data_IF_188602284800
#
_entry.id   IF_188602284800
#
_cell.length_a   1.000
_cell.length_b   1.000
_cell.length_c   1.000
_cell.angle_alpha   90.00
_cell.angle_beta   90.00
_cell.angle_gamma   90.00
#
_symmetry.space_group_name_H-M   'P 1'
#
loop_
_entity.id
_entity.type
_entity.pdbx_description
1 polymer ?
#
# COMPACT_ATOMS: atom_id res chain seq x y z
N UNK A 1 -25.23 -21.96 8.68
CA UNK A 1 -24.77 -21.97 7.65
C UNK A 1 -24.56 -20.90 6.99
N UNK A 2 -25.46 -19.76 7.37
CA UNK A 2 -25.12 -18.34 6.75
C UNK A 2 -24.12 -17.57 7.34
N UNK A 3 -23.80 -18.00 8.04
CA UNK A 3 -22.75 -16.97 8.57
C UNK A 3 -21.05 -17.78 7.77
N UNK A 4 -21.35 -18.40 7.72
CA UNK A 4 -19.51 -18.89 6.88
C UNK A 4 -20.03 -18.20 5.61
N UNK A 5 -20.86 -17.66 4.86
CA UNK A 5 -21.13 -17.64 3.54
C UNK A 5 -20.77 -15.90 3.87
N UNK A 6 -21.07 -15.18 4.62
CA UNK A 6 -20.86 -13.76 4.64
C UNK A 6 -19.59 -13.32 4.83
N UNK A 7 -18.34 -14.43 5.82
CA UNK A 7 -17.16 -13.87 6.07
C UNK A 7 -16.71 -14.76 4.80
N UNK A 8 -16.87 -15.60 3.59
CA UNK A 8 -16.49 -16.00 2.48
C UNK A 8 -16.26 -14.89 1.27
N UNK A 9 -17.76 -14.53 1.46
CA UNK A 9 -17.92 -13.06 0.13
C UNK A 9 -16.99 -12.16 0.58
N UNK A 10 -16.98 -11.45 2.20
CA UNK A 10 -16.19 -10.39 2.38
C UNK A 10 -14.38 -10.69 2.04
N UNK A 11 -14.07 -12.30 2.41
CA UNK A 11 -13.06 -12.41 2.31
C UNK A 11 -12.62 -12.79 0.65
N UNK A 12 -13.75 -13.01 -0.46
CA UNK A 12 -13.41 -13.19 -1.43
C UNK A 12 -13.09 -11.72 -2.39
N UNK A 13 -14.12 -10.71 -2.10
CA UNK A 13 -14.35 -9.35 -1.97
C UNK A 13 -12.45 -8.59 -1.82
N UNK A 14 -12.50 -8.54 -0.46
CA UNK A 14 -10.90 -7.85 -0.13
C UNK A 14 -9.74 -8.47 -0.50
N UNK A 15 -10.15 -10.04 -1.18
CA UNK A 15 -9.05 -10.79 -1.51
C UNK A 15 -8.39 -9.78 -2.66
N UNK A 16 -9.78 -10.31 -3.46
CA UNK A 16 -9.81 -9.53 -5.17
C UNK A 16 -8.80 -7.99 -5.05
N UNK A 17 -9.51 -7.24 -3.85
CA UNK A 17 -9.04 -6.09 -3.78
C UNK A 17 -7.50 -5.80 -3.97
N UNK A 18 -7.03 -6.81 -2.99
CA UNK A 18 -5.46 -6.64 -3.06
C UNK A 18 -4.91 -7.59 -4.13
N UNK A 19 -5.33 -8.26 -4.77
CA UNK A 19 -4.63 -8.43 -5.67
C UNK A 19 -4.52 -7.99 -6.73
N UNK A 20 -5.73 -6.98 -7.31
CA UNK A 20 -5.39 -6.00 -8.15
C UNK A 20 -4.76 -4.97 -7.61
N UNK A 21 -4.41 -4.26 -6.59
CA UNK A 21 -3.74 -3.58 -5.91
C UNK A 21 -2.19 -4.29 -6.15
N UNK A 22 -2.30 -5.21 -6.27
CA UNK A 22 -0.77 -5.99 -5.99
C UNK A 22 -0.20 -5.81 -7.72
N UNK A 23 -1.53 -5.86 -8.60
CA UNK A 23 -1.41 -5.90 -10.32
C UNK A 23 -0.71 -4.59 -10.35
N UNK A 24 -1.56 -3.88 -10.29
CA UNK A 24 -1.31 -2.44 -10.52
C UNK A 24 -0.12 -1.91 -10.19
N UNK A 25 0.72 -2.06 -8.68
CA UNK A 25 1.57 -1.56 -8.27
C UNK A 25 2.93 -2.38 -9.08
N UNK A 26 2.98 -3.57 -9.35
CA UNK A 26 3.58 -4.42 -9.94
C UNK A 26 3.97 -3.38 -11.03
N UNK A 27 3.38 -3.04 -11.79
CA UNK A 27 3.57 -2.24 -12.86
C UNK A 27 4.68 -1.25 -12.89
N UNK A 28 3.89 -0.32 -11.82
CA UNK A 28 4.61 0.74 -11.49
C UNK A 28 6.05 0.59 -11.48
N UNK A 29 6.49 -0.86 -10.80
CA UNK A 29 7.72 -1.00 -10.29
C UNK A 29 7.99 -1.38 -11.80
N UNK A 30 7.88 -1.88 -12.66
CA UNK A 30 8.22 -2.53 -13.93
C UNK A 30 9.01 -1.04 -14.74
N UNK A 31 8.09 -0.04 -14.11
CA UNK A 31 8.37 1.26 -14.55
C UNK A 31 9.33 2.00 -14.16
N UNK A 32 9.53 1.53 -12.69
CA UNK A 32 10.45 2.33 -11.94
C UNK A 32 10.69 1.32 -10.62
N UNK A 33 12.15 0.09 -11.49
CA UNK A 33 12.55 -0.50 -10.95
C UNK A 33 13.33 -0.31 -9.39
N UNK A 34 13.59 1.06 -9.61
CA UNK A 34 14.50 1.40 -7.99
C UNK A 34 13.74 1.84 -6.76
N UNK A 35 12.06 1.87 -7.29
CA UNK A 35 11.48 2.33 -5.77
C UNK A 35 10.85 1.53 -5.21
N UNK A 36 11.50 1.64 -4.03
CA UNK A 36 11.48 0.56 -2.78
C UNK A 36 9.81 1.05 -1.97
N UNK A 37 9.26 1.92 -2.50
CA UNK A 37 8.08 2.58 -1.80
C UNK A 37 6.59 1.43 -2.33
N UNK A 38 7.09 1.27 -3.54
CA UNK A 38 5.95 0.31 -4.47
C UNK A 38 6.22 -0.95 -3.89
N UNK A 39 7.68 -1.51 -4.02
CA UNK A 39 7.65 -3.03 -3.14
C UNK A 39 6.99 -2.55 -1.96
N UNK A 40 7.37 -1.62 -1.27
CA UNK A 40 6.29 -2.21 0.17
C UNK A 40 5.14 -2.12 0.09
N UNK A 41 4.63 -1.33 -0.82
CA UNK A 41 2.89 -1.31 -0.47
C UNK A 41 2.29 -2.88 -1.23
N UNK A 42 3.00 -3.71 -2.24
CA UNK A 42 2.81 -4.78 -2.67
C UNK A 42 3.40 -5.81 -1.69
N UNK A 43 4.01 -5.89 -0.65
CA UNK A 43 4.87 -6.33 0.31
C UNK A 43 3.02 -6.30 1.59
N UNK A 44 2.79 -5.11 1.41
CA UNK A 44 1.41 -5.42 2.61
C UNK A 44 0.35 -5.99 2.21
N UNK A 45 0.04 -5.45 1.02
CA UNK A 45 -1.21 -6.43 0.00
C UNK A 45 -0.69 -7.84 0.37
N UNK A 46 0.26 -8.50 -0.14
CA UNK A 46 0.34 -9.48 0.18
C UNK A 46 0.80 -10.51 1.63
N UNK A 47 1.15 -9.18 2.21
CA UNK A 47 1.26 -9.75 3.44
C UNK A 47 -0.25 -10.01 4.40
N UNK A 48 -1.49 -9.48 3.89
CA UNK A 48 -2.86 -8.90 4.29
C UNK A 48 -3.47 -10.33 3.67
N UNK A 49 -3.26 -10.44 2.78
CA UNK A 49 -3.74 -11.67 1.58
C UNK A 49 -3.59 -12.98 2.36
N UNK A 50 -2.36 -13.13 2.67
CA UNK A 50 -1.79 -13.74 3.78
C UNK A 50 -2.96 -14.46 4.90
N UNK A 51 -2.56 -13.55 5.74
CA UNK A 51 -3.22 -13.70 6.89
C UNK A 51 -4.84 -14.08 6.69
N UNK A 52 -5.42 -13.37 5.72
CA UNK A 52 -6.83 -13.67 5.39
C UNK A 52 -6.79 -15.18 4.98
N UNK A 53 -5.84 -15.62 4.19
CA UNK A 53 -5.92 -16.65 3.67
C UNK A 53 -5.62 -18.16 4.28
N UNK A 54 -4.72 -17.92 5.62
CA UNK A 54 -4.53 -18.66 6.84
C UNK A 54 -5.68 -18.85 8.32
N UNK A 55 -6.77 -17.06 8.30
CA UNK A 55 -7.44 -17.33 8.71
C UNK A 55 -9.10 -18.48 8.50
N UNK A 56 -8.92 -18.46 7.08
CA UNK A 56 -10.26 -19.07 5.91
C UNK A 56 -9.75 -20.61 6.27
N UNK A 57 -8.09 -20.72 6.48
CA UNK A 57 -8.16 -22.54 6.06
C UNK A 57 -7.83 -22.80 5.05
N UNK A 58 -7.45 -21.50 4.15
CA UNK A 58 -6.89 -22.08 2.63
C UNK A 58 -5.14 -21.74 2.87
N UNK A 59 -4.67 -23.32 3.20
CA UNK A 59 -3.30 -23.39 3.28
C UNK A 59 -2.29 -23.33 2.20
N UNK A 60 -2.49 -23.78 0.27
CA UNK A 60 -2.50 -23.53 -0.74
C UNK A 60 -2.06 -22.39 -0.71
N UNK A 61 -3.35 -21.17 -0.56
CA UNK A 61 -3.28 -19.82 -0.74
C UNK A 61 -2.21 -18.89 0.21
N UNK A 62 -2.40 -19.59 1.22
CA UNK A 62 -1.25 -19.12 2.52
C UNK A 62 -0.27 -19.21 1.90
N UNK A 63 0.19 -20.66 1.58
CA UNK A 63 1.67 -21.04 1.19
C UNK A 63 2.20 -20.30 -0.21
N UNK A 64 1.40 -20.26 -1.13
CA UNK A 64 2.16 -19.38 -2.31
C UNK A 64 2.09 -17.66 -2.29
N UNK A 65 1.08 -16.88 -1.16
CA UNK A 65 1.58 -15.79 -0.59
C UNK A 65 2.92 -15.62 0.50
N UNK A 66 3.11 -16.65 0.85
CA UNK A 66 4.18 -16.47 1.42
C UNK A 66 5.57 -16.90 1.02
N UNK A 67 5.19 -17.49 0.19
CA UNK A 67 6.55 -17.50 -1.06
C UNK A 67 6.48 -16.19 -1.79
N UNK A 68 5.43 -15.80 -1.77
CA UNK A 68 6.01 -14.48 -2.64
C UNK A 68 6.29 -13.14 -1.90
N UNK A 69 5.44 -13.06 -0.73
CA UNK A 69 5.85 -12.44 0.00
C UNK A 69 7.41 -12.61 0.40
N UNK A 70 7.94 -13.40 0.53
CA UNK A 70 9.42 -13.59 0.79
C UNK A 70 10.52 -12.90 -0.56
N UNK A 71 10.02 -13.18 -1.85
CA UNK A 71 10.40 -12.55 -2.99
C UNK A 71 10.70 -10.69 -2.79
N UNK A 72 9.10 -10.78 -2.15
CA UNK A 72 8.95 -9.02 -2.33
C UNK A 72 10.08 -8.59 -1.29
N UNK A 73 10.64 -9.54 0.07
CA UNK A 73 11.40 -8.95 1.41
C UNK A 73 12.72 -8.81 0.50
N UNK A 74 12.89 -10.01 -0.04
CA UNK A 74 14.86 -9.86 -0.84
C UNK A 74 14.69 -8.90 -1.52
N UNK A 75 13.70 -8.20 -2.30
CA UNK A 75 13.57 -6.97 -3.19
C UNK A 75 13.74 -5.74 -2.34
N UNK A 76 13.14 -5.54 -1.36
CA UNK A 76 13.13 -4.55 0.17
C UNK A 76 13.81 -4.69 0.92
N UNK A 77 14.58 -5.29 1.03
CA UNK A 77 15.95 -5.68 1.49
C UNK A 77 17.54 -5.63 1.02
N UNK A 78 16.83 -5.08 -0.55
CA UNK A 78 18.01 -4.71 -1.66
C UNK A 78 18.65 -6.43 -1.94
N UNK A 79 18.53 -7.13 -1.56
CA UNK A 79 19.35 -8.41 -1.78
C UNK A 79 19.42 -9.04 -3.54
N UNK A 80 18.38 -8.53 -3.54
CA UNK A 80 17.53 -8.88 -5.10
C UNK A 80 17.59 -7.18 -5.85
N UNK A 81 17.99 -7.30 -7.00
CA UNK A 81 17.37 -6.75 -8.09
C UNK A 81 16.49 -6.66 -8.81
N UNK A 82 15.16 -5.95 -9.14
CA UNK A 82 13.96 -5.75 -9.77
C UNK A 82 14.58 -6.13 -11.10
N UNK A 83 14.34 -7.37 -11.69
CA UNK A 83 15.00 -7.60 -13.31
C UNK A 83 12.92 -8.33 -13.78
N UNK A 84 13.36 -8.42 -15.23
CA UNK A 84 12.49 -8.96 -15.89
C UNK A 84 12.02 -10.28 -15.52
N UNK A 85 12.32 -10.75 -15.36
CA UNK A 85 12.34 -12.39 -15.20
C UNK A 85 11.40 -12.56 -14.01
N UNK A 86 12.00 -12.07 -12.70
CA UNK A 86 12.02 -11.89 -11.28
C UNK A 86 10.12 -10.96 -11.50
N UNK A 87 10.06 -10.03 -12.22
CA UNK A 87 8.48 -9.46 -12.14
C UNK A 87 7.61 -10.68 -13.20
N UNK A 88 7.81 -10.86 -13.80
CA UNK A 88 7.42 -12.28 -14.64
C UNK A 88 6.94 -13.12 -13.84
N UNK A 89 7.44 -13.77 -13.06
CA UNK A 89 7.04 -14.76 -11.99
C UNK A 89 6.55 -14.41 -10.97
N UNK A 90 6.47 -13.54 -10.61
CA UNK A 90 5.82 -12.25 -9.52
C UNK A 90 4.40 -12.22 -9.82
N UNK A 91 3.95 -11.59 -11.07
CA UNK A 91 2.97 -11.72 -11.74
C UNK A 91 2.50 -13.05 -12.14
N UNK A 92 3.01 -14.23 -12.79
CA UNK A 92 2.38 -15.94 -12.62
C UNK A 92 2.10 -15.76 -11.43
N UNK A 93 2.93 -15.21 -10.07
CA UNK A 93 2.35 -16.00 -8.61
C UNK A 93 1.05 -15.31 -8.42
N UNK A 94 0.70 -13.82 -8.82
CA UNK A 94 -0.67 -13.36 -8.83
C UNK A 94 -1.33 -13.92 -9.46
N UNK A 95 -1.49 -14.22 -10.83
CA UNK A 95 -2.59 -14.22 -11.61
C UNK A 95 -3.00 -16.50 -10.89
N UNK A 96 -2.11 -16.84 -10.49
CA UNK A 96 -2.03 -18.27 -9.96
C UNK A 96 -3.58 -17.61 -8.48
N UNK A 97 -2.97 -16.77 -7.73
CA UNK A 97 -3.38 -16.48 -6.42
C UNK A 97 -5.13 -16.22 -6.69
N UNK A 98 -5.06 -15.67 -8.01
CA UNK A 98 -6.38 -14.91 -8.88
C UNK A 98 -7.23 -15.88 -9.03
N UNK A 99 -6.83 -16.78 -9.92
CA UNK A 99 -7.31 -18.26 -10.16
C UNK A 99 -7.55 -18.95 -8.67
N UNK A 100 -6.87 -19.15 -8.22
CA UNK A 100 -7.51 -19.99 -6.90
C UNK A 100 -8.39 -18.80 -5.79
N UNK A 101 -8.61 -18.15 -5.95
CA UNK A 101 -9.73 -17.12 -5.44
C UNK A 101 -10.91 -17.21 -6.19
N UNK A 102 -10.77 -17.16 -7.43
CA UNK A 102 -12.08 -17.59 -8.18
C UNK A 102 -12.51 -19.22 -8.46
N UNK A 103 -11.56 -19.71 -8.03
CA UNK A 103 -12.22 -21.20 -8.13
C UNK A 103 -12.90 -20.92 -6.50
N UNK A 104 -12.59 -20.77 -5.49
CA UNK A 104 -13.25 -20.37 -3.97
C UNK A 104 -14.42 -19.77 -4.10
N UNK A 105 -14.28 -19.10 -5.03
CA UNK A 105 -15.62 -17.96 -5.07
C UNK A 105 -16.99 -19.00 -6.10
N UNK A 106 -16.74 -20.29 -6.71
CA UNK A 106 -17.40 -20.90 -7.45
C UNK A 106 -17.52 -22.05 -6.45
N UNK A 107 -17.40 -22.60 -5.12
CA UNK A 107 -17.64 -23.57 -4.35
C UNK A 107 -16.73 -24.38 -4.24
N UNK A 108 -15.34 -23.97 -5.20
CA UNK A 108 -14.32 -24.75 -4.81
C UNK A 108 -13.14 -24.93 -3.93
N UNK A 109 -12.56 -25.81 -3.51
CA UNK A 109 -11.37 -25.88 -2.29
C UNK A 109 -9.97 -25.11 -2.43
N UNK A 110 -9.75 -24.37 -3.66
CA UNK A 110 -8.87 -23.76 -4.19
C UNK A 110 -7.61 -24.08 -4.27
N UNK A 111 -7.10 -25.91 -4.40
CA UNK A 111 -6.53 -26.55 -4.63
C UNK A 111 -6.15 -26.14 -5.88
N UNK A 112 -5.15 -25.58 -5.92
CA UNK A 112 -3.60 -25.67 -7.55
C UNK A 112 -2.39 -26.17 -7.12
N UNK A 113 -2.38 -26.93 -8.61
CA UNK A 113 -0.71 -27.36 -8.43
C UNK A 113 0.18 -26.07 -9.03
N UNK A 114 0.68 -25.28 -7.55
CA UNK A 114 1.70 -24.60 -7.48
C UNK A 114 3.16 -24.62 -7.06
N UNK A 115 3.33 -26.10 -7.30
CA UNK A 115 4.63 -26.80 -7.46
C UNK A 115 5.50 -26.08 -8.34
N UNK A 116 5.06 -25.83 -9.17
CA UNK A 116 6.28 -25.24 -10.52
C UNK A 116 6.71 -23.67 -10.06
N UNK A 117 5.42 -23.11 -9.53
CA UNK A 117 6.07 -21.20 -9.17
C UNK A 117 6.39 -21.31 -7.99
N UNK A 118 6.01 -22.19 -6.92
CA UNK A 118 6.77 -22.12 -5.68
C UNK A 118 8.57 -22.64 -5.80
N UNK A 119 8.58 -23.21 -6.55
CA UNK A 119 9.95 -24.16 -7.16
C UNK A 119 11.16 -22.65 -7.81
N UNK A 120 10.24 -21.85 -9.09
CA UNK A 120 10.73 -20.62 -9.42
C UNK A 120 10.45 -19.50 -8.30
N UNK A 121 10.11 -19.38 -7.61
CA UNK A 121 9.88 -18.42 -6.55
C UNK A 121 11.35 -18.52 -6.33
N UNK A 122 11.65 -20.18 -4.91
CA UNK A 122 12.62 -20.35 -4.47
C UNK A 122 14.15 -20.19 -5.33
N UNK A 123 14.25 -20.38 -6.42
CA UNK A 123 15.14 -20.56 -7.09
C UNK A 123 15.87 -18.86 -7.20
N UNK A 124 14.38 -18.06 -7.32
CA UNK A 124 14.78 -16.70 -7.61
C UNK A 124 15.51 -16.23 -6.20
N UNK A 125 14.74 -16.38 -4.55
CA UNK A 125 15.36 -16.19 -3.47
C UNK A 125 16.65 -16.49 -2.72
N UNK A 126 17.31 -17.97 -3.61
CA UNK A 126 18.86 -17.94 -3.56
C UNK A 126 19.35 -17.36 -4.69
N UNK A 127 19.10 -16.76 -5.44
CA UNK A 127 19.77 -15.62 -5.83
C UNK A 127 20.38 -16.59 -7.50
N UNK A 128 20.19 -17.62 -7.65
CA UNK A 128 20.26 -18.88 -8.84
C UNK A 128 19.70 -18.34 -10.13
N UNK A 129 20.22 -17.25 -10.99
CA UNK A 129 19.80 -16.82 -12.61
C UNK A 129 19.64 -18.79 -12.53
N UNK A 130 18.06 -18.93 -13.44
CA UNK A 130 17.56 -20.37 -13.98
C UNK A 130 18.14 -20.66 -15.18
N UNK A 131 19.29 -21.83 -15.25
CA UNK A 131 19.17 -22.61 -16.12
C UNK A 131 17.84 -23.50 -16.25
N UNK A 132 17.33 -23.70 -17.20
CA UNK A 132 16.44 -24.89 -17.81
C UNK A 132 16.79 -26.28 -17.34
N UNK A 133 16.01 -27.15 -16.82
CA UNK A 133 16.07 -28.44 -16.50
C UNK A 133 17.25 -28.84 -15.51
N UNK A 134 16.33 -29.50 -14.57
CA UNK A 134 15.82 -30.89 -13.89
C UNK A 134 17.39 -31.13 -12.55
N UNK A 135 17.58 -32.02 -11.88
CA UNK A 135 17.50 -32.10 -10.34
C UNK A 135 18.41 -32.65 -9.87
N UNK A 136 19.17 -32.43 -8.77
CA UNK A 136 20.49 -32.83 -7.76
C UNK A 136 20.00 -32.65 -6.86
N UNK A 137 19.24 -33.21 -5.54
CA UNK A 137 19.61 -34.01 -4.47
C UNK A 137 20.69 -32.82 -3.44
N UNK A 138 20.15 -32.66 -2.02
CA UNK A 138 20.91 -32.58 -0.93
C UNK A 138 21.32 -31.89 0.34
N UNK A 139 20.79 -31.63 0.90
CA UNK A 139 21.43 -31.15 2.36
C UNK A 139 21.93 -29.43 2.95
N UNK A 140 22.28 -29.06 4.62
CA UNK A 140 21.37 -29.59 5.44
C UNK A 140 21.11 -28.31 6.60
N UNK A 141 20.28 -28.70 7.18
CA UNK A 141 19.93 -28.06 8.78
C UNK A 141 20.48 -26.81 8.98
N UNK A 142 19.71 -25.78 9.64
CA UNK A 142 19.31 -25.45 11.19
C UNK A 142 20.68 -24.19 11.77
N UNK A 143 19.83 -23.19 12.45
CA UNK A 143 19.96 -23.05 13.41
C UNK A 143 20.86 -21.47 13.64
N UNK A 144 19.97 -20.32 13.88
CA UNK A 144 20.78 -19.57 14.67
C UNK A 144 20.15 -18.93 15.49
N UNK A 145 19.98 -19.28 17.38
CA UNK A 145 19.84 -18.66 18.15
C UNK A 145 20.03 -17.16 18.54
N UNK A 146 19.18 -16.66 19.58
CA UNK A 146 18.65 -15.24 19.62
C UNK A 146 19.99 -14.97 20.98
N UNK A 147 20.40 -13.48 20.75
CA UNK A 147 21.34 -13.29 21.49
C UNK A 147 20.70 -11.61 21.96
N UNK A 148 20.36 -11.37 23.22
CA UNK A 148 20.19 -10.36 24.27
C UNK A 148 21.45 -9.00 24.73
N UNK A 149 20.89 -7.75 23.71
CA UNK A 149 21.91 -6.59 24.26
C UNK A 149 20.73 -5.71 24.90
N UNK A 150 21.28 -5.19 25.80
CA UNK A 150 20.44 -3.74 26.52
C UNK A 150 20.02 -2.75 25.66
N UNK A 151 19.39 -1.54 26.36
CA UNK A 151 18.12 -0.35 25.68
C UNK A 151 18.88 -0.13 24.09
N UNK A 152 18.65 -0.54 23.18
CA UNK A 152 18.97 0.39 21.90
C UNK A 152 17.89 0.68 21.62
N UNK A 153 18.00 2.15 21.37
CA UNK A 153 16.76 2.68 20.67
C UNK A 153 16.67 2.08 19.58
N UNK A 154 15.04 2.07 19.30
CA UNK A 154 14.58 1.31 18.23
C UNK A 154 13.76 2.63 17.30
N UNK A 155 13.77 3.76 17.70
CA UNK A 155 13.41 4.88 16.72
C UNK A 155 14.26 4.88 15.51
N UNK A 156 13.68 4.82 14.57
CA UNK A 156 14.25 5.42 13.36
C UNK A 156 13.91 6.34 12.35
N UNK A 157 14.73 7.52 12.57
CA UNK A 157 14.15 9.07 11.70
C UNK A 157 14.35 8.74 10.65
N UNK A 158 12.95 9.42 9.56
CA UNK A 158 13.35 9.43 8.29
C UNK A 158 13.51 11.28 7.73
N UNK A 159 13.60 11.45 6.50
CA UNK A 159 14.16 12.76 6.58
C UNK A 159 13.10 13.58 6.96
N UNK A 160 11.90 13.42 6.91
CA UNK A 160 10.39 13.99 7.35
C UNK A 160 10.42 14.35 8.60
N UNK A 161 10.91 13.12 9.62
CA UNK A 161 11.07 12.99 10.84
C UNK A 161 11.96 14.18 11.53
N UNK A 162 13.24 14.21 10.75
CA UNK A 162 14.30 14.72 11.66
C UNK A 162 13.63 16.09 10.84
N UNK A 163 13.20 16.82 9.45
CA UNK A 163 12.53 17.68 9.28
C UNK A 163 11.87 18.24 10.28
N UNK A 164 10.83 17.81 10.73
CA UNK A 164 10.05 18.29 12.00
C UNK A 164 10.61 18.54 13.10
N UNK A 165 11.20 17.42 13.59
CA UNK A 165 12.71 17.76 14.82
C UNK A 165 12.61 18.85 14.60
N UNK A 166 13.84 19.29 13.74
CA UNK A 166 14.32 20.75 13.83
C UNK A 166 13.46 21.77 13.59
N UNK A 167 12.75 21.49 12.70
CA UNK A 167 11.60 22.97 12.78
C UNK A 167 10.70 23.00 14.34
N UNK A 168 10.42 21.93 14.97
CA UNK A 168 9.68 22.21 16.00
C UNK A 168 10.98 22.63 17.20
N UNK A 169 12.29 22.50 16.94
CA UNK A 169 13.36 22.83 17.69
C UNK A 169 13.68 24.54 17.36
N UNK A 170 13.56 24.41 16.14
CA UNK A 170 13.58 26.25 15.57
C UNK A 170 12.78 27.14 16.23
N UNK A 171 11.33 26.49 16.66
CA UNK A 171 10.04 26.98 17.07
C UNK A 171 10.23 27.23 18.80
N UNK A 172 11.06 26.77 19.05
CA UNK A 172 11.26 26.72 20.37
C UNK A 172 10.50 25.92 21.74
N UNK A 173 10.22 24.81 20.70
CA UNK A 173 9.71 23.39 21.40
C UNK A 173 10.82 22.49 21.62
N UNK A 174 10.73 21.60 22.93
CA UNK A 174 11.72 20.68 23.14
C UNK A 174 11.47 19.27 22.62
N UNK A 175 12.18 18.91 22.26
CA UNK A 175 11.87 17.09 21.64
C UNK A 175 12.65 16.16 22.27
N UNK A 176 11.54 14.98 22.79
CA UNK A 176 12.22 14.22 23.78
C UNK A 176 11.80 12.98 23.29
N UNK A 177 12.56 11.75 23.78
CA UNK A 177 12.58 10.26 23.36
C UNK A 177 12.09 9.65 24.63
N UNK A 178 10.70 8.67 24.58
CA UNK A 178 10.08 8.64 26.11
C UNK A 178 10.40 7.38 25.79
N UNK A 179 11.08 6.32 26.77
CA UNK A 179 10.81 5.11 26.85
C UNK A 179 10.03 4.56 27.88
N UNK A 180 8.83 3.79 28.05
CA UNK A 180 7.97 3.31 28.88
C UNK A 180 7.66 1.74 28.47
N UNK A 181 8.80 1.11 30.14
CA UNK A 181 8.22 -0.11 30.06
C UNK A 181 6.96 -0.10 31.32
N UNK A 182 5.93 -1.29 30.92
CA UNK A 182 5.18 -1.75 31.72
C UNK A 182 5.49 -2.90 33.19
N UNK A 183 4.39 -3.12 33.41
CA UNK A 183 5.31 -4.30 34.77
C UNK A 183 4.57 -5.43 33.92
N UNK A 184 5.77 -6.55 34.26
CA UNK A 184 5.20 -7.62 34.09
C UNK A 184 3.80 -8.71 34.37
N UNK A 185 3.06 -7.99 35.05
CA UNK A 185 1.54 -8.40 35.77
C UNK A 185 0.70 -7.54 35.63
N UNK A 186 0.88 -6.71 34.62
CA UNK A 186 0.11 -5.60 33.93
C UNK A 186 -0.95 -6.79 32.82
N UNK A 187 -2.59 -6.85 33.33
CA UNK A 187 -3.36 -7.42 32.39
C UNK A 187 -4.00 -6.67 31.48
N UNK A 188 -3.97 -5.39 31.23
CA UNK A 188 -4.57 -4.91 30.51
C UNK A 188 -3.30 -3.80 29.40
N UNK A 189 -2.33 -4.13 29.10
CA UNK A 189 -1.73 -3.52 28.59
C UNK A 189 -2.06 -1.79 27.60
N UNK A 190 -3.02 -2.57 26.62
CA UNK A 190 -3.79 -1.69 25.48
C UNK A 190 -3.82 -0.78 26.37
N UNK A 191 -4.63 -0.86 27.65
CA UNK A 191 -5.38 0.32 28.28
C UNK A 191 -4.53 1.46 28.73
N UNK A 192 -3.48 0.69 29.51
CA UNK A 192 -2.45 1.44 29.75
C UNK A 192 -1.48 2.42 28.83
N UNK A 193 -1.44 1.66 27.62
CA UNK A 193 -0.66 2.70 26.68
C UNK A 193 -2.14 3.35 26.40
N UNK A 194 -3.09 3.23 26.30
CA UNK A 194 -4.41 4.48 25.68
C UNK A 194 -3.63 5.43 27.02
N UNK A 195 -4.01 5.17 28.08
CA UNK A 195 -3.87 5.98 29.12
C UNK A 195 -2.07 6.89 29.25
N UNK A 196 -1.57 6.49 28.85
CA UNK A 196 0.15 7.27 28.74
C UNK A 196 -0.30 8.32 27.47
N UNK A 197 -0.50 7.63 25.97
CA UNK A 197 -1.10 8.61 24.82
C UNK A 197 -2.08 9.70 25.12
N UNK A 198 -3.14 9.56 25.95
CA UNK A 198 -3.80 10.50 26.98
C UNK A 198 -3.26 11.80 27.37
N UNK A 199 -2.14 11.10 28.32
CA UNK A 199 -1.27 12.02 28.81
C UNK A 199 -0.33 13.11 28.32
N UNK A 200 0.31 12.51 26.87
CA UNK A 200 1.05 12.65 25.99
C UNK A 200 0.85 13.62 25.37
N UNK A 201 -0.54 13.19 24.59
CA UNK A 201 -1.76 14.66 23.73
C UNK A 201 -1.87 15.58 24.90
N UNK A 202 -2.35 15.40 25.81
CA UNK A 202 -2.32 17.08 26.75
C UNK A 202 -1.35 17.78 27.04
N UNK A 203 -0.14 17.52 26.94
CA UNK A 203 1.04 17.88 27.54
C UNK A 203 2.23 18.23 26.31
N UNK A 204 1.52 18.00 24.81
CA UNK A 204 2.50 18.01 23.46
C UNK A 204 1.87 17.19 22.41
N UNK A 205 2.71 17.31 21.82
CA UNK A 205 2.60 16.15 20.05
C UNK A 205 3.54 14.73 20.05
N UNK A 206 2.69 13.91 19.64
CA UNK A 206 3.64 12.57 19.38
C UNK A 206 4.28 12.25 17.94
N UNK A 207 5.02 12.39 17.84
CA UNK A 207 5.50 12.22 16.11
C UNK A 207 5.31 11.53 16.01
N UNK A 208 5.83 9.96 16.55
CA UNK A 208 6.50 8.89 16.26
C UNK A 208 6.33 7.88 17.21
N UNK A 209 5.73 6.54 17.20
CA UNK A 209 5.65 5.65 18.35
C UNK A 209 6.47 4.58 17.98
N UNK A 210 7.23 3.47 18.73
CA UNK A 210 7.66 2.02 18.67
C UNK A 210 7.49 1.16 19.32
N UNK A 211 6.52 0.27 19.30
CA UNK A 211 5.88 0.19 17.81
C UNK A 211 4.58 0.93 17.48
N UNK A 212 4.03 0.81 16.29
CA UNK A 212 3.16 1.74 16.62
C UNK A 212 1.89 1.81 16.80
N UNK A 213 1.24 3.43 16.86
CA UNK A 213 -0.22 3.32 17.64
C UNK A 213 -1.16 2.28 17.78
N UNK A 214 -1.48 1.31 16.53
CA UNK A 214 -2.33 0.78 16.12
C UNK A 214 -1.76 -1.01 16.73
N UNK A 215 -0.67 -0.84 16.86
CA UNK A 215 0.10 -2.29 17.36
C UNK A 215 0.24 -2.00 18.83
N UNK A 216 0.03 -0.93 19.40
CA UNK A 216 0.33 -0.88 20.89
C UNK A 216 -1.56 -0.81 21.84
N UNK A 217 -2.39 -0.49 20.39
CA UNK A 217 -3.46 -0.75 21.02
C UNK A 217 -4.22 -2.27 20.78
N UNK A 218 -3.26 -3.03 20.08
CA UNK A 218 -3.31 -4.39 19.91
C UNK A 218 -3.11 -5.09 20.37
N UNK A 219 -2.32 -4.84 21.63
CA UNK A 219 -1.53 -5.70 22.48
C UNK A 219 -0.02 -6.22 21.73
N UNK A 220 0.07 -5.76 20.59
CA UNK A 220 1.36 -6.45 19.51
C UNK A 220 2.89 -5.90 20.42
N UNK A 221 3.24 -5.47 21.11
CA UNK A 221 4.15 -5.46 21.76
C UNK A 221 4.56 -6.23 23.10
N UNK A 222 5.45 -6.52 24.11
CA UNK A 222 6.33 -6.89 24.68
C UNK A 222 5.32 -6.41 25.93
N UNK A 223 6.38 -5.48 26.66
CA UNK A 223 6.13 -4.96 27.56
C UNK A 223 7.00 -3.43 27.99
N UNK A 224 7.67 -3.09 26.53
CA UNK A 224 8.84 -2.04 26.14
C UNK A 224 8.31 -1.32 25.25
N UNK A 225 8.19 -0.26 25.29
CA UNK A 225 7.32 1.19 23.95
C UNK A 225 8.29 2.82 23.84
N UNK A 226 8.52 2.96 23.15
CA UNK A 226 9.15 4.31 22.68
C UNK A 226 8.27 5.35 22.03
N UNK A 227 8.72 6.21 22.55
CA UNK A 227 7.50 7.86 21.71
C UNK A 227 8.25 8.38 21.49
N UNK A 228 8.47 9.35 20.73
CA UNK A 228 9.27 11.00 19.79
C UNK A 228 7.75 11.77 19.98
N UNK A 229 8.69 12.72 21.17
CA UNK A 229 7.44 13.76 21.65
C UNK A 229 7.93 14.93 21.64
N UNK A 230 6.83 15.79 21.10
CA UNK A 230 7.48 17.38 21.51
C UNK A 230 6.64 18.00 22.30
N UNK A 231 6.97 19.02 23.23
CA UNK A 231 6.58 19.93 24.09
C UNK A 231 7.37 20.89 24.81
N UNK A 232 6.65 22.19 24.98
CA UNK A 232 6.95 23.18 25.61
C UNK A 232 7.51 22.78 27.48
N UNK A 233 7.26 21.88 28.06
CA UNK A 233 7.10 21.16 29.51
C UNK A 233 8.35 20.27 29.65
N UNK A 234 9.26 20.51 30.81
CA UNK A 234 10.44 20.06 31.12
C UNK A 234 10.96 18.58 30.82
N UNK A 235 11.22 18.25 31.57
CA UNK A 235 11.18 16.23 31.07
C UNK A 235 11.13 16.14 32.17
N UNK A 236 11.09 16.27 33.21
CA UNK A 236 10.95 16.19 34.89
C UNK A 236 9.55 16.08 34.92
N UNK A 237 8.80 16.88 34.48
CA UNK A 237 7.11 17.08 34.66
C UNK A 237 6.55 16.15 33.57
N UNK A 238 7.48 15.51 32.81
CA UNK A 238 7.03 14.62 31.55
C UNK A 238 6.74 13.21 32.31
N UNK A 239 8.01 13.04 32.67
CA UNK A 239 7.96 11.83 33.92
C UNK A 239 7.17 11.74 34.83
N UNK A 240 7.39 13.01 35.31
CA UNK A 240 6.13 12.88 36.92
C UNK A 240 4.56 12.70 36.52
N UNK A 241 4.24 12.93 35.11
CA UNK A 241 2.91 12.90 34.39
C UNK A 241 2.20 11.46 34.23
N UNK A 242 3.63 11.07 33.28
CA UNK A 242 3.60 9.57 33.12
C UNK A 242 3.43 8.50 34.03
N UNK A 243 4.51 8.57 35.25
CA UNK A 243 4.57 7.74 36.31
C UNK A 243 3.52 7.78 37.17
N UNK A 244 2.39 8.79 37.02
CA UNK A 244 1.01 8.64 37.34
C UNK A 244 0.10 7.41 37.18
N UNK A 245 0.11 7.08 36.01
CA UNK A 245 -0.07 5.72 35.35
C UNK A 245 -0.35 4.92 35.92
N UNK A 246 -0.90 3.82 36.76
CA UNK A 246 -0.60 2.51 37.59
C UNK A 246 -0.39 1.26 36.26
N UNK A 247 0.47 0.99 36.93
CA UNK A 247 1.50 -0.25 36.52
C UNK A 247 2.28 -0.16 35.94
N UNK A 248 2.95 1.15 35.65
CA UNK A 248 3.75 1.91 34.95
C UNK A 248 5.33 1.09 35.78
N UNK A 249 6.17 0.72 34.89
CA UNK A 249 7.55 0.25 35.75
C UNK A 249 8.30 1.43 35.39
N UNK A 250 9.19 1.63 35.04
CA UNK A 250 10.06 2.54 34.56
C UNK A 250 9.44 3.59 33.24
N UNK A 251 9.86 4.59 33.57
CA UNK A 251 10.15 6.20 32.41
C UNK A 251 11.44 6.53 32.07
N UNK A 252 11.54 6.34 31.24
CA UNK A 252 13.03 6.93 30.67
C UNK A 252 12.42 8.09 30.06
N UNK A 253 12.87 9.34 30.27
CA UNK A 253 12.95 10.49 29.35
C UNK A 253 14.31 11.19 28.87
N UNK A 254 14.12 11.54 27.46
CA UNK A 254 15.88 11.91 26.89
C UNK A 254 15.97 12.65 25.31
N UNK A 255 16.39 14.06 26.18
CA UNK A 255 16.02 14.83 25.00
C UNK A 255 16.89 14.47 23.74
N UNK A 256 16.12 14.83 22.60
CA UNK A 256 16.94 14.60 21.45
C UNK A 256 17.59 15.77 21.05
N UNK A 257 19.41 15.68 21.07
CA UNK A 257 19.67 16.72 20.83
C UNK A 257 20.51 16.06 19.47
N UNK A 258 20.31 16.92 18.36
CA UNK A 258 21.77 16.75 16.73
C UNK A 258 22.46 16.02 16.69
N UNK A 259 23.13 15.52 18.05
CA UNK A 259 24.50 14.73 17.63
C UNK A 259 24.01 13.34 17.64
N UNK A 260 22.59 13.09 18.56
CA UNK A 260 22.00 11.98 18.56
C UNK A 260 21.45 11.32 17.42
N UNK A 261 20.43 12.26 16.62
CA UNK A 261 20.06 12.67 15.55
C UNK A 261 20.80 12.13 14.18
N UNK A 262 22.37 12.62 14.23
CA UNK A 262 23.51 12.32 13.35
C UNK A 262 24.17 10.66 13.94
N UNK A 263 23.65 10.39 14.70
CA UNK A 263 24.38 9.16 15.67
C UNK A 263 23.36 7.92 15.04
N UNK A 264 22.04 8.19 14.76
CA UNK A 264 21.37 7.21 14.52
C UNK A 264 21.16 6.99 13.35
N UNK A 265 21.94 7.95 12.43
CA UNK A 265 22.33 7.91 11.18
C UNK A 265 23.84 7.57 10.50
N UNK A 266 24.46 7.41 11.82
CA UNK A 266 25.79 6.56 11.65
C UNK A 266 26.32 5.54 12.40
N UNK A 267 26.01 5.14 12.77
CA UNK A 267 26.11 3.62 13.50
C UNK A 267 25.97 2.79 11.60
N UNK A 268 25.58 3.08 10.83
CA UNK A 268 25.37 2.26 9.73
C UNK A 268 26.66 2.84 8.82
N UNK A 269 27.57 3.80 9.51
CA UNK A 269 28.93 4.21 8.50
C UNK A 269 30.21 3.38 9.69
N UNK A 270 30.13 2.93 10.39
CA UNK A 270 31.31 2.45 11.59
C UNK A 270 31.16 1.11 10.95
N UNK A 271 30.23 0.61 11.29
CA UNK A 271 29.75 -0.94 10.95
C UNK A 271 30.06 -1.48 9.45
N UNK A 272 30.18 -0.57 8.67
CA UNK A 272 30.25 -1.22 7.09
C UNK A 272 31.61 -0.44 6.69
N UNK A 273 32.54 0.03 7.90
CA UNK A 273 34.39 0.02 7.37
C UNK A 273 35.29 -0.64 8.06
N UNK A 274 34.41 -2.31 9.03
CA UNK A 274 35.33 -3.06 9.74
C UNK A 274 35.33 -4.17 8.44
N UNK A 275 34.42 -4.02 7.90
CA UNK A 275 34.33 -5.32 7.00
C UNK A 275 34.53 -5.30 5.65
N UNK A 276 35.12 -3.97 5.19
CA UNK A 276 35.61 -4.27 4.09
C UNK A 276 37.51 -4.21 3.73
N UNK A 277 37.82 -4.20 4.76
CA UNK A 277 39.55 -3.84 4.98
C UNK A 277 40.38 -5.43 4.46
N UNK A 278 39.53 -6.84 4.62
CA UNK A 278 40.14 -8.14 4.65
C UNK A 278 40.73 -8.76 3.30
N UNK A 279 39.92 -8.19 2.18
CA UNK A 279 40.25 -8.80 0.66
C UNK A 279 40.15 -7.24 -0.45
N UNK A 280 41.83 -6.95 -0.39
CA UNK A 280 42.35 -6.67 -1.86
C UNK A 280 43.60 -5.98 -1.33
N UNK A 281 44.38 -6.96 -1.23
CA UNK A 281 45.73 -6.49 -2.35
C UNK A 281 47.09 -6.04 -1.81
N UNK A 282 48.04 -6.87 -1.04
CA UNK A 282 49.42 -6.66 -1.10
C UNK A 282 50.23 -5.59 -2.27
N UNK A 283 50.80 -4.56 -1.65
CA UNK A 283 52.12 -4.19 -2.75
C UNK A 283 51.62 -3.11 -3.83
N UNK A 284 52.68 -2.12 -3.93
CA UNK A 284 52.41 -0.58 -3.21
C UNK A 284 52.62 0.52 -4.37
N UNK A 285 52.16 2.12 -3.84
CA UNK A 285 52.46 3.27 -4.13
C UNK A 285 52.75 3.86 -5.92
N UNK A 286 52.32 4.82 -5.87
CA UNK A 286 51.99 6.48 -5.00
C UNK A 286 51.19 7.32 -6.02
N UNK A 287 50.25 8.20 -4.85
CA UNK A 287 49.44 9.44 -4.61
C UNK A 287 50.03 10.53 -5.42
N UNK A 288 49.21 11.00 -6.29
CA UNK A 288 48.99 12.47 -6.64
C UNK A 288 47.96 13.02 -5.94
N UNK A 289 47.76 14.51 -5.40
CA UNK A 289 46.79 15.53 -4.97
C UNK A 289 46.22 16.09 -6.71
N UNK A 290 44.84 16.25 -6.36
CA UNK A 290 44.43 17.88 -6.26
C UNK A 290 43.10 18.31 -6.93
N UNK A 291 42.52 18.87 -6.36
CA UNK A 291 41.40 20.42 -6.36
C UNK A 291 39.99 19.99 -6.93
N UNK A 292 39.24 20.53 -5.58
CA UNK A 292 38.30 21.40 -5.57
C UNK A 292 37.95 21.48 -6.81
N UNK A 293 36.21 22.29 -7.51
CA UNK A 293 35.73 23.20 -7.96
C UNK A 293 34.20 22.56 -7.64
N UNK A 294 33.34 23.71 -6.30
CA UNK A 294 32.29 24.07 -5.67
C UNK A 294 31.32 24.61 -7.87
N UNK A 295 30.18 24.11 -7.45
CA UNK A 295 29.01 25.38 -7.84
C UNK A 295 27.78 25.13 -8.36
N UNK A 296 26.63 24.83 -8.07
CA UNK A 296 25.20 25.54 -8.07
C UNK A 296 24.51 25.08 -9.37
N UNK A 297 23.21 25.08 -8.62
CA UNK A 297 22.07 25.38 -9.30
C UNK A 297 20.85 25.53 -10.50
N UNK A 298 20.29 25.01 -10.64
CA UNK A 298 19.17 25.62 -10.41
C UNK A 298 17.54 24.70 -11.02
N UNK A 299 16.88 24.23 -10.31
CA UNK A 299 15.00 24.27 -10.37
C UNK A 299 14.76 23.01 -11.95
N UNK A 300 14.08 22.41 -12.22
CA UNK A 300 12.83 22.35 -12.61
C UNK A 300 11.76 21.64 -11.93
N UNK A 301 10.54 22.15 -11.52
CA UNK A 301 9.38 21.94 -10.75
C UNK A 301 8.90 20.74 -11.26
N UNK A 302 8.24 19.09 -10.55
CA UNK A 302 7.39 18.71 -11.08
C UNK A 302 5.93 18.39 -9.99
N UNK A 303 5.51 18.58 -10.15
CA UNK A 303 4.10 18.08 -9.54
C UNK A 303 3.71 17.29 -8.73
N UNK A 304 3.22 17.51 -7.30
CA UNK A 304 2.42 16.99 -7.02
C UNK A 304 1.20 16.32 -7.53
N UNK A 305 1.21 15.13 -7.44
CA UNK A 305 0.23 14.04 -7.68
C UNK A 305 -0.37 13.66 -6.51
N UNK A 306 -1.61 14.89 -5.86
CA UNK A 306 -2.11 14.93 -4.82
C UNK A 306 -3.07 13.11 -4.76
N UNK A 307 -2.80 12.26 -4.05
CA UNK A 307 -3.55 10.84 -3.76
C UNK A 307 -4.80 11.34 -3.21
N UNK A 308 -5.70 11.58 -3.93
CA UNK A 308 -7.24 11.70 -3.71
C UNK A 308 -7.04 10.15 -3.23
N UNK A 309 -7.49 10.23 -1.67
CA UNK A 309 -8.11 9.44 -0.83
C UNK A 309 -9.76 9.59 -1.05
N UNK A 310 -10.06 8.75 -1.81
CA UNK A 310 -11.37 8.56 -2.01
C UNK A 310 -12.04 7.68 -0.84
N UNK A 311 -12.66 8.03 -0.19
CA UNK A 311 -13.53 7.76 0.99
C UNK A 311 -14.27 6.23 0.54
N UNK A 312 -13.32 5.08 0.01
CA UNK A 312 -14.40 3.91 -0.32
C UNK A 312 -15.41 3.70 0.22
N UNK A 313 -15.58 4.45 1.39
CA UNK A 313 -17.23 4.09 2.37
C UNK A 313 -18.49 4.84 2.06
N UNK A 314 -18.27 5.58 1.06
CA UNK A 314 -19.39 6.90 0.25
C UNK A 314 -20.63 5.75 -1.45
N UNK A 315 -19.82 4.44 -1.40
CA UNK A 315 -19.72 3.79 -2.76
C UNK A 315 -21.91 3.20 -2.45
N UNK A 316 -21.87 2.42 -1.57
CA UNK A 316 -22.75 1.35 -1.47
C UNK A 316 -24.19 2.75 -0.80
N UNK A 317 -23.68 3.75 -0.48
CA UNK A 317 -24.28 4.70 -0.15
C UNK A 317 -25.27 5.30 -0.99
N UNK A 318 -24.53 5.61 -1.94
CA UNK A 318 -24.70 6.15 -3.04
C UNK A 318 -25.68 5.75 -3.81
N UNK A 319 -25.50 4.48 -4.14
CA UNK A 319 -26.25 3.70 -4.71
C UNK A 319 -27.93 3.21 -3.70
N UNK A 320 -27.88 3.31 -2.70
CA UNK A 320 -28.82 3.37 -1.53
C UNK A 320 -30.21 4.83 -1.89
N UNK A 321 -28.81 5.29 -2.34
CA UNK A 321 -29.69 7.05 -2.46
C UNK A 321 -30.16 6.87 -3.76
N UNK A 322 -29.74 6.32 -4.60
CA UNK A 322 -29.88 6.14 -6.23
C UNK A 322 -31.57 5.18 -6.25
N UNK A 323 -31.30 4.69 -5.60
CA UNK A 323 -32.76 3.49 -5.54
C UNK A 323 -33.62 4.40 -4.73
N UNK A 324 -33.76 4.94 -3.77
CA UNK A 324 -34.49 5.95 -3.21
C UNK A 324 -34.48 6.89 -4.22
N UNK A 325 -33.89 7.55 -5.03
CA UNK A 325 -34.52 8.44 -6.01
C UNK A 325 -34.94 7.69 -6.96
N UNK A 326 -34.84 6.66 -7.32
CA UNK A 326 -35.49 6.44 -9.00
C UNK A 326 -37.35 5.83 -7.89
N UNK A 327 -37.38 5.26 -6.66
CA UNK A 327 -38.53 5.39 -6.12
C UNK A 327 -38.84 6.80 -6.00
N UNK A 328 -38.60 7.80 -5.88
CA UNK A 328 -38.73 9.11 -5.74
C UNK A 328 -39.60 9.96 -7.00
N UNK A 329 -38.79 9.49 -8.03
CA UNK A 329 -39.41 9.52 -9.40
C UNK A 329 -40.82 9.13 -9.75
N UNK A 330 -40.69 7.62 -9.93
CA UNK A 330 -42.35 6.92 -9.79
C UNK A 330 -43.30 8.10 -8.85
N UNK A 331 -43.25 8.15 -7.75
CA UNK A 331 -44.15 8.99 -6.58
C UNK A 331 -44.38 10.31 -7.04
N UNK A 332 -43.30 10.83 -7.45
CA UNK A 332 -43.22 12.42 -8.65
C UNK A 332 -44.13 12.74 -9.51
N UNK A 333 -44.41 11.15 -10.65
CA UNK A 333 -44.46 11.41 -11.65
C UNK A 333 -46.21 10.78 -11.10
N UNK A 334 -46.77 10.34 -10.20
CA UNK A 334 -47.80 9.67 -9.51
C UNK A 334 -48.32 10.62 -9.54
N UNK A 335 -47.76 11.53 -8.23
CA UNK A 335 -48.14 13.01 -7.66
C UNK A 335 -48.65 14.14 -9.08
N UNK A 336 -47.76 14.28 -10.41
CA UNK A 336 -48.31 14.81 -11.02
C UNK A 336 -49.41 14.45 -12.00
N UNK A 337 -49.53 13.31 -12.12
CA UNK A 337 -51.01 12.84 -12.43
C UNK A 337 -52.06 12.69 -11.73
N UNK A 338 -52.01 12.67 -10.68
CA UNK A 338 -53.10 13.60 -9.47
C UNK A 338 -53.45 14.77 -9.35
N UNK A 339 -52.22 15.12 -9.43
CA UNK A 339 -52.78 17.12 -9.28
C UNK A 339 -53.44 17.37 -11.02
N UNK A 340 -52.97 16.90 -12.15
CA UNK A 340 -53.25 17.05 -13.32
C UNK A 340 -55.09 16.58 -13.23
N UNK A 341 -55.58 15.54 -12.59
CA UNK A 341 -56.73 15.46 -12.31
C UNK A 341 -57.56 15.98 -11.87
N UNK A 342 -56.99 16.34 -10.40
CA UNK A 342 -57.81 17.11 -9.64
C UNK A 342 -58.24 18.84 -9.51
N UNK A 343 -57.15 18.93 -10.92
CA UNK A 343 -57.87 20.45 -12.17
C UNK A 343 -57.58 21.24 -10.63
N UNK A 344 -56.81 21.74 -9.96
CA UNK A 344 -56.02 22.44 -8.90
C UNK A 344 -55.49 23.40 -9.50
N UNK A 345 -55.32 24.70 -9.50
CA UNK A 345 -53.97 25.15 -10.14
C UNK A 345 -52.87 25.16 -8.79
N UNK A 346 -53.10 25.71 -7.79
CA UNK A 346 -52.31 25.65 -6.63
C UNK A 346 -51.21 24.62 -6.51
N UNK A 347 -52.76 23.24 -6.62
CA UNK A 347 -51.42 21.97 -6.12
C UNK A 347 -50.90 21.74 -7.50
N UNK A 348 -50.95 21.85 -8.64
CA UNK A 348 -50.47 22.00 -10.24
C UNK A 348 -49.04 22.46 -9.96
N UNK A 349 -49.04 23.73 -8.91
CA UNK A 349 -48.05 24.89 -9.59
C UNK A 349 -46.96 24.19 -8.30
N UNK A 350 -47.46 23.11 -7.47
CA UNK A 350 -46.84 23.39 -6.42
C UNK A 350 -46.29 21.84 -6.76
N UNK A 351 -46.76 20.74 -7.12
CA UNK A 351 -45.70 19.59 -7.40
C UNK A 351 -44.89 19.75 -8.80
N UNK A 352 -45.15 20.97 -9.80
CA UNK A 352 -43.99 21.26 -10.95
C UNK A 352 -43.33 21.80 -10.13
N UNK A 353 -43.06 22.81 -9.03
CA UNK A 353 -42.20 22.98 -8.24
C UNK A 353 -41.27 22.60 -7.38
N UNK A 354 -42.36 21.24 -6.66
CA UNK A 354 -41.57 20.00 -6.19
C UNK A 354 -40.60 18.63 -6.94
N UNK A 355 -41.29 19.00 -8.51
CA UNK A 355 -40.55 17.96 -9.47
C UNK A 355 -39.25 18.54 -10.16
N UNK A 356 -39.29 19.90 -9.80
CA UNK A 356 -37.96 20.77 -10.38
C UNK A 356 -36.91 20.25 -9.24
N UNK A 357 -37.18 20.32 -7.78
CA UNK A 357 -36.55 20.68 -7.14
C UNK A 357 -35.73 19.39 -7.16
N UNK A 358 -36.67 18.10 -7.45
CA UNK A 358 -36.28 16.44 -7.29
C UNK A 358 -35.52 16.36 -8.55
N UNK A 359 -35.70 17.39 -9.47
CA UNK A 359 -34.77 16.84 -10.83
C UNK A 359 -33.10 17.54 -10.51
N UNK A 360 -33.52 18.61 -9.84
CA UNK A 360 -31.71 19.54 -9.40
C UNK A 360 -31.36 17.89 -8.38
N UNK A 361 -31.50 17.81 -7.60
CA UNK A 361 -31.03 16.54 -6.52
C UNK A 361 -31.08 15.51 -6.90
N UNK A 362 -31.63 15.03 -8.05
CA UNK A 362 -31.19 14.01 -9.16
C UNK A 362 -29.88 14.35 -9.72
N UNK A 363 -29.85 15.72 -10.65
CA UNK A 363 -28.47 16.00 -10.88
C UNK A 363 -27.60 15.80 -10.47
N UNK A 364 -27.56 16.52 -9.05
CA UNK A 364 -26.46 16.53 -7.79
C UNK A 364 -26.21 15.41 -7.67
N UNK A 365 -26.85 13.88 -7.45
CA UNK A 365 -26.39 12.79 -6.73
C UNK A 365 -25.97 11.83 -7.51
N UNK A 366 -26.52 12.34 -9.33
CA UNK A 366 -25.60 11.96 -10.57
C UNK A 366 -24.12 12.52 -10.74
N UNK A 367 -24.11 13.78 -10.31
CA UNK A 367 -22.62 14.00 -10.61
C UNK A 367 -22.10 13.84 -9.46
N UNK A 368 -21.83 13.63 -8.01
CA UNK A 368 -21.50 12.62 -7.33
C UNK A 368 -21.14 11.13 -7.15
N UNK A 369 -22.00 10.39 -8.39
CA UNK A 369 -21.35 9.17 -8.69
C UNK A 369 -20.39 9.06 -9.86
N UNK A 370 -20.02 10.26 -10.43
CA UNK A 370 -19.29 10.07 -11.77
C UNK A 370 -17.95 9.87 -10.78
N UNK A 371 -16.84 9.13 -11.58
CA UNK A 371 -15.62 8.86 -11.43
C UNK A 371 -14.81 8.87 -12.80
N UNK A 372 -13.75 9.47 -12.77
CA UNK A 372 -12.93 9.67 -13.84
C UNK A 372 -12.84 7.94 -14.79
N UNK A 373 -12.35 8.18 -15.70
CA UNK A 373 -12.73 6.92 -16.84
C UNK A 373 -11.50 6.65 -16.83
N UNK A 374 -10.08 6.93 -16.05
CA UNK A 374 -8.80 6.67 -16.46
C UNK A 374 -8.46 5.78 -15.21
N UNK A 375 -9.44 4.94 -14.79
CA UNK A 375 -9.19 3.15 -13.77
C UNK A 375 -9.33 2.65 -14.63
N UNK A 376 -10.19 2.35 -15.92
CA UNK A 376 -10.40 1.29 -17.18
C UNK A 376 -9.05 1.75 -18.12
N UNK A 377 -8.54 2.56 -18.01
CA UNK A 377 -7.52 2.87 -19.00
C UNK A 377 -6.16 2.32 -18.18
N UNK A 378 -5.84 2.13 -17.26
CA UNK A 378 -5.22 1.79 -16.37
C UNK A 378 -4.20 0.25 -17.12
N UNK A 379 -5.17 -0.81 -17.29
CA UNK A 379 -4.88 -1.90 -18.06
C UNK A 379 -4.19 -1.91 -19.55
N UNK A 380 -4.51 -1.19 -20.08
CA UNK A 380 -4.39 -0.99 -21.72
C UNK A 380 -2.89 -0.89 -21.86
N UNK A 381 -1.90 -0.11 -21.37
CA UNK A 381 -0.67 -0.55 -21.52
C UNK A 381 0.03 -1.69 -21.27
N UNK A 382 -0.41 -2.77 -20.32
CA UNK A 382 0.05 -3.79 -20.42
C UNK A 382 -0.25 -4.63 -21.61
N UNK A 383 -1.72 -4.50 -21.61
CA UNK A 383 -2.29 -5.37 -22.84
C UNK A 383 -1.80 -5.06 -24.57
N UNK A 384 -1.33 -3.82 -24.72
CA UNK A 384 -0.81 -3.16 -26.28
C UNK A 384 0.97 -4.03 -25.80
N UNK A 385 1.51 -3.81 -24.58
CA UNK A 385 2.37 -4.08 -24.99
C UNK A 385 3.25 -5.44 -24.82
N UNK A 386 1.55 -6.67 -24.79
CA UNK A 386 1.80 -7.84 -24.83
C UNK A 386 1.51 -8.68 -26.50
N UNK A 387 0.62 -7.54 -26.78
CA UNK A 387 0.21 -7.93 -28.47
C UNK A 387 1.03 -7.27 -29.00
N UNK A 388 2.26 -6.24 -28.78
CA UNK A 388 2.96 -5.69 -29.58
C UNK A 388 4.38 -6.83 -29.51
N UNK A 389 4.50 -7.36 -28.51
CA UNK A 389 5.48 -8.51 -28.52
C UNK A 389 5.21 -10.18 -29.25
N UNK A 390 3.98 -10.27 -28.93
CA UNK A 390 3.17 -11.35 -29.51
C UNK A 390 3.22 -11.46 -31.07
N UNK A 391 2.68 -10.44 -31.48
CA UNK A 391 2.28 -10.04 -32.72
C UNK A 391 3.96 -9.26 -33.72
N UNK A 392 4.66 -9.10 -32.91
CA UNK A 392 6.39 -8.25 -33.21
C UNK A 392 5.75 -7.11 -34.16
N UNK A 393 4.90 -6.13 -33.86
CA UNK A 393 4.26 -5.07 -34.46
C UNK A 393 5.20 -3.97 -33.45
N UNK A 394 5.39 -2.73 -33.87
CA UNK A 394 5.81 -1.66 -33.09
C UNK A 394 4.70 -0.79 -33.51
N UNK A 395 4.05 -0.67 -31.65
CA UNK A 395 3.23 -0.21 -31.07
C UNK A 395 3.52 1.25 -30.44
N UNK A 396 2.64 2.61 -30.22
CA UNK A 396 2.97 3.23 -29.26
C UNK A 396 1.19 3.77 -28.86
N UNK A 397 0.80 3.68 -27.67
CA UNK A 397 -0.24 3.91 -26.97
C UNK A 397 -0.36 4.84 -26.71
N UNK A 398 -0.98 6.06 -27.22
CA UNK A 398 -1.48 7.04 -26.35
C UNK A 398 -2.93 7.14 -26.13
N UNK A 399 -3.33 8.22 -24.69
CA UNK A 399 -4.24 7.92 -24.32
C UNK A 399 -4.73 9.21 -23.81
N UNK A 400 -5.84 10.05 -24.54
CA UNK A 400 -6.15 11.14 -24.57
C UNK A 400 -7.51 11.64 -23.67
N UNK A 401 -8.07 12.42 -23.05
CA UNK A 401 -9.09 12.23 -22.18
C UNK A 401 -9.43 11.27 -20.44
N UNK A 402 -8.35 10.96 -20.39
CA UNK A 402 -8.50 10.01 -19.28
C UNK A 402 -9.11 10.55 -17.60
N UNK A 403 -9.01 11.89 -17.68
CA UNK A 403 -9.94 12.98 -16.56
C UNK A 403 -11.16 12.97 -17.04
N UNK A 404 -11.94 12.75 -17.72
CA UNK A 404 -13.55 13.02 -18.12
C UNK A 404 -13.84 11.93 -17.04
N UNK A 405 -15.00 12.88 -16.19
CA UNK A 405 -15.87 12.00 -15.19
C UNK A 405 -17.02 11.01 -16.18
N UNK A 406 -17.47 10.15 -15.96
CA UNK A 406 -18.42 9.02 -16.38
C UNK A 406 -19.09 8.10 -14.70
N UNK A 407 -20.28 7.98 -14.91
CA UNK A 407 -20.79 7.08 -14.22
C UNK A 407 -20.59 5.94 -14.42
N UNK A 408 -19.88 5.19 -12.78
CA UNK A 408 -19.37 4.05 -12.48
C UNK A 408 -19.91 3.00 -13.00
N UNK A 409 -21.63 2.80 -13.44
CA UNK A 409 -22.28 1.68 -13.93
C UNK A 409 -21.37 1.75 -15.66
N UNK A 410 -21.26 3.27 -16.51
CA UNK A 410 -21.07 2.49 -17.76
C UNK A 410 -19.39 2.37 -17.55
N UNK A 411 -18.53 3.07 -16.80
CA UNK A 411 -17.49 2.46 -16.87
C UNK A 411 -17.15 1.17 -16.33
N UNK A 412 -17.65 0.61 -15.88
CA UNK A 412 -17.89 -1.07 -15.37
C UNK A 412 -17.93 -1.87 -17.22
N UNK A 413 -19.27 -1.13 -17.57
CA UNK A 413 -19.56 -1.97 -18.96
C UNK A 413 -18.45 -1.64 -19.43
N UNK A 414 -18.17 -0.73 -20.46
CA UNK A 414 -17.39 0.05 -21.37
C UNK A 414 -16.31 -0.80 -21.41
N UNK A 415 -15.67 -1.07 -20.31
CA UNK A 415 -13.90 -1.56 -19.87
C UNK A 415 -13.94 -2.60 -21.52
N UNK A 416 -14.22 -3.69 -21.24
CA UNK A 416 -14.61 -4.85 -21.98
C UNK A 416 -14.36 -4.63 -23.41
N UNK A 417 -15.28 -4.03 -23.93
CA UNK A 417 -15.62 -3.39 -25.48
C UNK A 417 -14.41 -2.92 -26.15
N UNK A 418 -13.83 -1.82 -24.97
CA UNK A 418 -12.71 -1.00 -25.13
C UNK A 418 -11.14 -2.16 -25.26
N UNK A 419 -11.23 -2.97 -24.21
CA UNK A 419 -10.14 -4.20 -24.87
C UNK A 419 -10.57 -4.87 -25.79
N UNK A 420 -11.53 -5.24 -26.52
CA UNK A 420 -11.61 -6.28 -27.83
C UNK A 420 -11.18 -5.23 -28.74
N UNK A 421 -11.61 -3.67 -28.75
CA UNK A 421 -11.23 -3.00 -29.66
C UNK A 421 -9.98 -2.44 -30.23
N UNK A 422 -9.51 -2.66 -29.02
CA UNK A 422 -7.85 -2.34 -29.00
C UNK A 422 -6.87 -3.49 -29.35
N UNK A 423 -7.49 -4.36 -29.00
CA UNK A 423 -7.11 -6.10 -29.75
C UNK A 423 -7.30 -6.09 -31.19
N UNK A 424 -8.55 -5.77 -31.56
CA UNK A 424 -8.84 -5.78 -32.91
C UNK A 424 -7.91 -5.09 -33.55
N UNK A 425 -8.04 -3.56 -32.98
CA UNK A 425 -7.38 -2.35 -33.88
C UNK A 425 -5.26 -2.93 -34.38
N UNK A 426 -4.85 -3.74 -33.19
CA UNK A 426 -3.36 -4.18 -32.83
C UNK A 426 -3.44 -5.51 -33.45
N UNK A 427 -4.41 -6.54 -33.76
CA UNK A 427 -4.54 -7.67 -34.58
C UNK A 427 -4.39 -7.34 -35.95
N UNK A 428 -5.27 -6.59 -36.41
CA UNK A 428 -5.78 -6.38 -37.75
C UNK A 428 -5.63 -5.13 -38.68
N UNK A 429 -5.06 -3.69 -37.65
CA UNK A 429 -5.35 -2.89 -38.04
C UNK A 429 -3.86 -2.17 -38.52
N UNK A 430 -3.12 -2.88 -37.35
CA UNK A 430 -1.37 -2.59 -37.69
C UNK A 430 -0.59 -3.71 -38.33
N UNK A 431 -0.31 -2.68 -39.94
CA UNK A 431 0.63 -4.11 -40.78
C UNK A 431 2.32 -4.17 -39.94
N UNK A 432 2.74 -5.35 -39.91
CA UNK A 432 4.14 -5.72 -39.44
C UNK A 432 4.95 -4.80 -40.21
N UNK A 433 5.70 -5.06 -39.55
CA UNK A 433 7.29 -3.74 -39.83
C UNK A 433 8.07 -4.39 -41.16
N UNK A 434 7.54 -5.45 -41.73
CA UNK A 434 7.78 -5.77 -42.87
C UNK A 434 7.21 -5.06 -44.12
N UNK A 435 5.73 -5.23 -43.73
CA UNK A 435 4.66 -5.05 -44.73
C UNK A 435 4.95 -3.43 -45.08
N UNK A 436 5.25 -2.78 -43.52
CA UNK A 436 5.82 -1.40 -43.71
C UNK A 436 6.54 -0.63 -45.29
N UNK A 437 7.79 -1.41 -44.68
CA UNK A 437 8.91 -1.19 -45.33
C UNK A 437 8.95 -1.73 -46.85
N UNK A 438 8.12 -2.45 -47.52
CA UNK A 438 8.04 -3.11 -48.44
C UNK A 438 7.21 -2.08 -49.18
#
# INVERSE_FOLDING_TARGET
>A
MEMNQQYLDMFIEESKEHLQNCSDLLLDLEKNPGDLSIVNEIFRSAHTLKGMAATMGFEDLADLTHKMENVLDAIRNEKITVDSNLLDVVFESVDHLEAMITDIANGGDGKRDVSGIVSKLKDIEAGKSIPSSTPTEQEVAADVAVEETAPGRYLIYDEYDITVLKQSKEQGFNTYEISVSLRPDCLLKAARVFMVFQVLEKSGEVIKSFPTVEKLEEEQFDQNFQVAFITKDSPEEIKKKISKVSEIENVVVVPLTDAMVKEASKEEIASKEQQQKELEKSSPVPKQEKKEVAAKKDSSASKQSAHSKTIRVSIERLDILMNLFEELVIDRGRLQSIAADVKQSELTETVERMSRTMGDLQNIVLTMRMIPIETVFNRFPKMVRSLSRELNKKIRLEIIGAETELDRTVIDEIGDPLVHLIRNSVDHGIESPEARRA
#
